data_IF_043826326787
#
_entry.id   IF_043826326787
#
_cell.length_a   1.000
_cell.length_b   1.000
_cell.length_c   1.000
_cell.angle_alpha   90.00
_cell.angle_beta   90.00
_cell.angle_gamma   90.00
#
_symmetry.space_group_name_H-M   'P 1'
#
loop_
_entity.id
_entity.type
_entity.pdbx_description
1 polymer ?
#
# COMPACT_ATOMS: atom_id res chain seq x y z
N UNK A 1 -51.24 11.16 -11.72
CA UNK A 1 -51.04 10.15 -11.07
C UNK A 1 -49.62 9.44 -11.21
N UNK A 2 -48.91 8.86 -10.77
CA UNK A 2 -48.06 8.44 -11.41
C UNK A 2 -46.37 8.60 -11.87
N UNK A 3 -45.93 8.99 -10.19
CA UNK A 3 -44.72 8.51 -9.70
C UNK A 3 -43.57 8.87 -9.99
N UNK A 4 -42.66 9.97 -9.76
CA UNK A 4 -40.83 10.18 -10.18
C UNK A 4 -40.61 8.27 -9.38
N UNK A 5 -40.00 7.44 -10.35
CA UNK A 5 -38.86 6.61 -9.64
C UNK A 5 -37.99 7.84 -9.40
N UNK A 6 -37.45 7.87 -8.06
CA UNK A 6 -35.95 8.97 -8.13
C UNK A 6 -35.19 7.03 -8.60
N UNK A 7 -34.58 7.38 -9.37
CA UNK A 7 -33.10 6.26 -9.77
C UNK A 7 -32.20 6.58 -8.84
N UNK A 8 -31.50 6.12 -7.15
CA UNK A 8 -30.92 5.70 -6.52
C UNK A 8 -30.06 5.93 -7.37
N UNK A 9 -28.31 6.58 -7.29
CA UNK A 9 -27.60 6.59 -8.12
C UNK A 9 -27.06 5.12 -7.19
N UNK A 10 -26.40 3.99 -7.99
CA UNK A 10 -25.79 2.93 -7.37
C UNK A 10 -24.67 3.42 -6.36
N UNK A 11 -24.51 2.46 -5.50
CA UNK A 11 -23.81 2.57 -4.32
C UNK A 11 -21.75 2.68 -4.74
N UNK A 12 -21.67 3.86 -4.81
CA UNK A 12 -20.43 4.26 -4.10
C UNK A 12 -20.21 4.21 -2.69
N UNK A 13 -19.31 2.63 -2.42
CA UNK A 13 -19.37 2.64 -1.20
C UNK A 13 -18.18 3.77 -1.16
N UNK A 14 -17.33 3.91 -0.16
CA UNK A 14 -16.93 4.84 0.35
C UNK A 14 -15.43 4.00 0.16
N UNK A 15 -14.61 4.52 -1.78
CA UNK A 15 -13.41 4.31 -1.33
C UNK A 15 -12.63 3.98 -0.12
N UNK A 16 -12.00 2.66 0.30
CA UNK A 16 -11.62 2.11 1.35
C UNK A 16 -10.36 3.50 2.00
N UNK A 17 -9.81 4.02 2.62
CA UNK A 17 -9.32 5.26 3.39
C UNK A 17 -7.74 4.69 2.91
N UNK A 18 -7.83 2.98 2.42
CA UNK A 18 -6.18 3.10 2.40
C UNK A 18 -5.86 3.03 0.63
N UNK A 19 -4.55 2.38 0.33
CA UNK A 19 -4.15 2.19 -0.18
C UNK A 19 -2.94 1.11 -0.30
N UNK A 20 -2.46 0.18 -1.11
CA UNK A 20 -0.97 -0.26 -1.30
C UNK A 20 -0.42 -0.35 -2.33
N UNK A 21 0.97 0.13 -1.26
CA UNK A 21 2.20 0.58 -2.26
C UNK A 21 2.96 -1.06 -2.48
N UNK A 22 3.34 -1.45 -3.80
CA UNK A 22 4.12 -2.53 -3.95
C UNK A 22 5.21 -1.64 -4.68
N UNK A 23 6.32 -2.21 -4.00
CA UNK A 23 7.69 -1.74 -3.95
C UNK A 23 8.65 -2.33 -4.38
N UNK A 24 9.51 -2.75 -5.33
CA UNK A 24 10.77 -3.58 -5.76
C UNK A 24 12.11 -2.90 -5.20
N UNK A 25 12.36 -3.57 -4.40
CA UNK A 25 13.71 -2.76 -3.83
C UNK A 25 15.08 -3.74 -3.54
N UNK A 26 15.96 -3.49 -3.78
CA UNK A 26 17.69 -3.97 -3.31
C UNK A 26 17.64 -4.38 -2.48
N UNK A 27 18.24 -5.58 -2.10
CA UNK A 27 17.69 -6.55 -0.55
C UNK A 27 19.53 -6.16 0.10
N UNK A 28 19.85 -5.37 0.46
CA UNK A 28 20.95 -5.26 1.60
C UNK A 28 20.23 -5.06 3.26
N UNK A 29 21.31 -5.05 4.15
CA UNK A 29 21.28 -4.26 5.45
C UNK A 29 21.18 -3.08 5.05
N UNK A 30 20.40 -2.69 5.84
CA UNK A 30 19.08 -1.22 6.21
C UNK A 30 18.38 -0.88 5.29
N UNK A 31 18.18 -1.44 3.91
CA UNK A 31 17.09 -1.06 3.06
C UNK A 31 15.85 -0.43 3.80
N UNK A 32 15.15 -1.42 4.94
CA UNK A 32 13.68 -1.66 5.14
C UNK A 32 14.20 -0.81 6.37
N UNK A 33 15.13 -0.60 6.90
CA UNK A 33 14.83 0.73 8.11
C UNK A 33 15.02 2.26 7.22
N UNK A 34 15.35 2.18 6.27
CA UNK A 34 15.25 4.02 5.46
C UNK A 34 14.13 3.79 4.72
N UNK A 35 13.41 2.74 3.96
CA UNK A 35 11.99 2.98 3.30
C UNK A 35 11.24 2.86 5.09
N UNK A 36 10.77 2.04 5.72
CA UNK A 36 10.32 2.74 7.16
C UNK A 36 10.21 4.09 7.59
N UNK A 37 11.76 4.69 7.69
CA UNK A 37 11.88 5.87 8.04
C UNK A 37 11.35 7.04 7.38
N UNK A 38 11.61 6.75 6.08
CA UNK A 38 10.77 7.63 5.17
C UNK A 38 9.44 8.08 5.49
N UNK A 39 8.68 6.86 5.88
CA UNK A 39 7.27 6.90 6.12
C UNK A 39 6.77 7.37 7.16
N UNK A 40 7.73 6.97 8.30
CA UNK A 40 7.74 6.93 9.80
C UNK A 40 7.81 8.80 9.81
N UNK A 41 8.85 9.31 9.46
CA UNK A 41 9.51 11.03 9.65
C UNK A 41 8.40 11.76 9.10
N UNK A 42 7.38 11.43 8.33
CA UNK A 42 6.12 11.92 7.81
C UNK A 42 4.76 11.99 8.45
N UNK A 43 4.92 11.09 9.88
CA UNK A 43 3.72 10.75 10.70
C UNK A 43 2.86 10.23 9.12
N UNK A 44 3.05 9.42 8.86
CA UNK A 44 2.58 8.47 7.43
C UNK A 44 1.88 7.26 8.91
N UNK A 45 0.72 6.83 9.07
CA UNK A 45 0.36 5.47 9.56
C UNK A 45 0.51 4.55 8.69
N UNK A 46 1.51 3.43 8.75
CA UNK A 46 1.60 1.92 8.34
C UNK A 46 0.77 1.37 8.58
N UNK A 47 -0.62 0.89 8.08
CA UNK A 47 -1.39 -0.23 8.67
C UNK A 47 -0.89 -1.61 8.49
N UNK A 48 -0.44 -2.13 7.86
CA UNK A 48 0.32 -3.18 7.22
C UNK A 48 1.20 -3.35 6.49
N UNK A 49 2.74 -3.78 6.61
CA UNK A 49 3.55 -4.16 5.43
C UNK A 49 4.39 -5.58 5.15
N UNK A 50 4.05 -6.21 4.53
CA UNK A 50 4.64 -7.33 4.66
C UNK A 50 6.18 -7.21 3.14
N UNK A 51 7.02 -7.53 3.55
CA UNK A 51 8.23 -8.02 2.60
C UNK A 51 8.76 -9.40 2.45
N UNK A 52 9.10 -9.86 1.02
CA UNK A 52 9.35 -10.96 0.72
C UNK A 52 10.73 -10.99 -0.06
N UNK A 53 11.62 -11.84 -0.11
CA UNK A 53 12.65 -11.53 -1.47
C UNK A 53 12.23 -11.91 -2.36
N UNK A 54 12.69 -11.65 -3.61
CA UNK A 54 12.26 -12.31 -4.78
C UNK A 54 13.07 -13.34 -5.48
N UNK A 55 13.57 -14.38 -6.02
CA UNK A 55 14.25 -15.29 -6.47
C UNK A 55 15.17 -15.53 -5.60
N UNK A 56 16.61 -15.78 -6.05
CA UNK A 56 17.95 -15.43 -5.17
C UNK A 56 17.71 -14.21 -4.42
N UNK A 57 17.12 -13.59 -4.15
CA UNK A 57 17.20 -12.34 -2.95
C UNK A 57 18.17 -11.69 -2.92
N UNK A 58 18.57 -10.67 -4.53
CA UNK A 58 19.17 -9.76 -4.44
C UNK A 58 17.96 -8.81 -4.35
N UNK A 59 16.95 -8.97 -4.69
CA UNK A 59 15.55 -7.75 -4.66
C UNK A 59 14.72 -8.32 -3.43
N UNK A 60 14.18 -7.73 -2.98
CA UNK A 60 12.38 -7.72 -2.43
C UNK A 60 11.22 -7.17 -2.84
N UNK A 61 10.35 -7.87 -2.76
CA UNK A 61 9.00 -6.91 -2.72
C UNK A 61 8.60 -6.58 -1.50
N UNK A 62 7.76 -5.24 -0.91
CA UNK A 62 7.20 -4.93 -0.28
C UNK A 62 5.91 -4.22 -0.19
N UNK A 63 5.19 -4.79 0.61
CA UNK A 63 3.68 -4.33 0.15
C UNK A 63 3.58 -3.57 1.22
N UNK A 64 3.33 -2.59 1.08
CA UNK A 64 3.19 -1.39 2.13
C UNK A 64 1.26 -0.62 2.16
N UNK A 65 0.71 -1.12 3.09
CA UNK A 65 -0.93 -0.61 3.24
C UNK A 65 -0.65 0.43 4.10
N UNK A 66 -1.02 1.72 3.43
CA UNK A 66 -1.14 3.20 4.07
C UNK A 66 -2.58 4.03 3.90
N UNK A 67 -2.84 4.29 4.46
CA UNK A 67 -4.22 5.47 4.90
C UNK A 67 -3.61 6.58 3.50
N UNK A 68 -4.83 6.76 2.77
CA UNK A 68 -5.13 8.04 1.86
C UNK A 68 -4.52 9.30 2.51
N UNK A 69 -3.68 10.36 2.13
CA UNK A 69 -3.23 11.23 2.70
C UNK A 69 -3.05 12.23 1.29
N UNK A 70 -2.95 13.25 1.59
CA UNK A 70 -2.53 14.62 0.83
C UNK A 70 -1.67 14.78 -0.01
N UNK A 71 -0.49 14.32 0.94
CA UNK A 71 1.17 14.21 1.14
C UNK A 71 1.52 12.50 0.37
N UNK A 72 1.00 11.76 0.24
CA UNK A 72 0.87 10.04 -0.34
C UNK A 72 1.85 10.63 -1.71
N UNK A 73 1.36 11.44 -2.56
CA UNK A 73 1.98 11.64 -4.18
C UNK A 73 3.17 11.77 -3.79
N UNK A 74 3.59 12.85 -3.32
CA UNK A 74 4.68 13.42 -2.57
C UNK A 74 5.35 12.43 -2.14
N UNK A 75 5.19 11.85 -1.16
CA UNK A 75 6.02 10.66 -0.56
C UNK A 75 5.96 9.48 -1.42
N UNK A 76 5.69 8.86 -2.25
CA UNK A 76 6.01 7.86 -3.44
C UNK A 76 7.53 8.54 -3.77
N UNK A 77 6.68 10.14 -4.93
CA UNK A 77 7.89 10.66 -5.27
C UNK A 77 9.13 10.79 -4.72
N UNK A 78 9.05 11.09 -3.36
CA UNK A 78 10.65 10.67 -2.70
C UNK A 78 10.95 9.19 -2.13
N UNK A 79 9.72 8.05 -2.41
CA UNK A 79 10.55 6.88 -1.95
C UNK A 79 11.51 6.30 -3.42
N UNK A 80 10.89 7.19 -4.85
CA UNK A 80 11.36 6.69 -6.22
C UNK A 80 12.90 7.90 -6.15
N UNK A 81 12.97 8.34 -5.45
CA UNK A 81 14.40 9.01 -5.45
C UNK A 81 15.54 8.22 -4.56
N UNK A 82 15.34 7.13 -3.92
CA UNK A 82 16.38 6.05 -3.06
C UNK A 82 16.88 5.46 -4.08
N UNK A 83 18.04 5.00 -4.07
CA UNK A 83 18.58 4.47 -5.08
C UNK A 83 19.00 3.02 -4.74
N UNK A 84 17.72 2.76 -3.56
CA UNK A 84 17.82 1.03 -3.45
C UNK A 84 16.41 1.17 -4.04
N UNK A 85 15.26 1.92 -4.39
CA UNK A 85 14.26 1.61 -4.99
C UNK A 85 14.48 1.91 -6.53
N UNK A 86 13.61 0.41 -7.20
CA UNK A 86 13.67 0.35 -8.39
C UNK A 86 12.15 0.51 -8.84
N UNK A 87 11.20 0.05 -8.20
CA UNK A 87 10.15 0.15 -9.01
C UNK A 87 8.60 0.38 -7.57
N UNK A 88 7.70 1.68 -8.17
CA UNK A 88 6.74 1.77 -7.28
C UNK A 88 5.31 1.77 -8.07
N UNK A 89 4.81 0.50 -7.52
CA UNK A 89 3.14 0.38 -8.29
C UNK A 89 1.73 0.62 -7.39
N UNK A 90 0.98 1.50 -7.47
CA UNK A 90 -0.02 1.84 -6.55
C UNK A 90 -1.07 1.19 -6.70
N UNK A 91 -2.00 0.53 -6.06
CA UNK A 91 -3.18 -0.45 -5.56
C UNK A 91 -4.13 0.18 -5.29
N UNK A 92 -5.26 -0.34 -4.82
CA UNK A 92 -6.60 -0.40 -4.52
C UNK A 92 -6.35 -0.99 -3.10
N UNK A 93 -6.84 -0.35 -2.11
CA UNK A 93 -7.01 -1.16 -0.77
C UNK A 93 -7.22 -2.79 -0.56
N UNK A 94 -8.31 -3.41 -1.54
CA UNK A 94 -8.24 -4.52 -1.91
C UNK A 94 -7.36 -5.44 -2.37
N UNK A 95 -6.44 -5.00 -1.99
CA UNK A 95 -4.88 -5.70 -3.31
C UNK A 95 -4.90 -7.46 -2.35
N UNK A 96 -4.96 -8.38 -2.99
CA UNK A 96 -5.02 -9.32 -2.86
C UNK A 96 -4.00 -10.08 -1.93
N UNK A 97 -2.68 -9.75 -1.49
CA UNK A 97 -1.97 -9.97 -0.77
C UNK A 97 -2.61 -10.03 0.56
N UNK A 98 -3.16 -9.01 1.15
CA UNK A 98 -3.63 -8.80 2.38
C UNK A 98 -5.09 -9.51 2.78
N UNK A 99 -5.85 -9.46 1.90
CA UNK A 99 -7.08 -10.05 1.61
C UNK A 99 -6.72 -11.72 2.07
N UNK A 100 -5.56 -11.81 1.28
CA UNK A 100 -5.02 -13.73 1.97
C UNK A 100 -4.36 -13.50 2.90
N UNK A 101 -3.84 -12.48 3.80
CA UNK A 101 -3.30 -12.31 4.70
C UNK A 101 -3.92 -12.31 6.42
N UNK A 102 -5.35 -12.05 6.01
CA UNK A 102 -6.08 -11.38 7.06
C UNK A 102 -6.90 -13.03 7.38
N UNK A 103 -6.80 -14.06 6.27
CA UNK A 103 -7.13 -15.30 6.74
C UNK A 103 -6.46 -16.27 7.65
N UNK A 104 -5.64 -15.64 7.87
CA UNK A 104 -4.69 -16.30 8.96
C UNK A 104 -5.11 -15.85 10.46
N UNK A 105 -5.54 -14.50 10.39
CA UNK A 105 -5.95 -13.64 11.88
C UNK A 105 -7.71 -14.37 11.91
N UNK A 106 -8.37 -14.41 10.77
CA UNK A 106 -9.85 -14.74 10.81
C UNK A 106 -10.09 -16.21 11.48
N UNK A 107 -9.38 -17.58 11.46
CA UNK A 107 -9.19 -18.82 11.94
C UNK A 107 -8.65 -19.02 13.46
N UNK A 108 -8.81 -17.92 14.66
CA UNK A 108 -8.99 -17.46 15.69
C UNK A 108 -10.11 -18.07 16.93
#
# INVERSE_FOLDING_TARGET
MSTRTPETPASASPSSPYTVLEMTVRNHPGVMSHICGLFARRAFNMDAILCMPIGEGSTSRIWLRVREDRRLEQLIRQTLKLVDVLDVRRHDAEHEVFLRLEQFFTNV
#
